data_IF_569620769826
#
_entry.id   IF_569620769826
#
_cell.length_a   1.000
_cell.length_b   1.000
_cell.length_c   1.000
_cell.angle_alpha   90.00
_cell.angle_beta   90.00
_cell.angle_gamma   90.00
#
_symmetry.space_group_name_H-M   'P 1'
#
loop_
_entity.id
_entity.type
_entity.pdbx_description
1 polymer ?
#
# COMPACT_ATOMS: atom_id res chain seq x y z
N UNK A 1 -24.17 -31.41 7.33
CA UNK A 1 -24.23 -30.26 7.91
C UNK A 1 -22.83 -29.59 7.89
N UNK A 2 -23.20 -28.41 7.15
CA UNK A 2 -22.02 -27.77 7.32
C UNK A 2 -21.26 -26.91 8.38
N UNK A 3 -20.06 -26.68 9.07
CA UNK A 3 -20.48 -26.36 10.50
C UNK A 3 -20.28 -24.77 10.23
N UNK A 4 -20.85 -23.94 10.96
CA UNK A 4 -20.89 -22.77 10.92
C UNK A 4 -19.75 -21.93 10.34
N UNK A 5 -19.69 -21.00 9.34
CA UNK A 5 -18.39 -20.57 9.00
C UNK A 5 -18.40 -19.22 10.32
N UNK A 6 -17.45 -19.50 11.10
CA UNK A 6 -17.06 -18.27 12.38
C UNK A 6 -15.95 -17.50 11.71
N UNK A 7 -17.18 -16.49 11.20
CA UNK A 7 -15.93 -15.15 11.54
C UNK A 7 -15.36 -14.54 12.08
N UNK A 8 -14.17 -14.47 11.88
CA UNK A 8 -13.21 -14.12 12.86
C UNK A 8 -12.83 -12.68 12.97
N UNK A 9 -13.08 -12.16 14.23
CA UNK A 9 -13.46 -10.95 14.58
C UNK A 9 -12.10 -9.82 13.92
N UNK A 10 -12.00 -8.68 14.22
CA UNK A 10 -10.87 -7.53 14.02
C UNK A 10 -10.72 -6.50 15.52
N UNK A 11 -11.16 -7.78 16.51
CA UNK A 11 -11.66 -7.03 17.90
C UNK A 11 -9.99 -6.77 18.25
N UNK A 12 -9.75 -5.55 18.63
CA UNK A 12 -8.72 -4.75 19.75
C UNK A 12 -7.84 -3.87 18.05
N UNK A 13 -8.53 -3.66 17.03
CA UNK A 13 -7.94 -3.67 15.67
C UNK A 13 -8.76 -2.01 15.67
N UNK A 14 -7.88 -0.85 15.84
CA UNK A 14 -8.35 0.65 15.64
C UNK A 14 -7.94 1.13 14.29
N UNK A 15 -8.76 1.44 12.92
CA UNK A 15 -8.48 2.28 12.09
C UNK A 15 -8.58 3.92 12.28
N UNK A 16 -7.67 4.74 11.93
CA UNK A 16 -7.40 6.22 11.86
C UNK A 16 -8.65 6.78 10.62
N UNK A 17 -8.73 8.15 10.63
CA UNK A 17 -9.11 8.92 9.69
C UNK A 17 -8.37 8.51 8.69
N UNK A 18 -9.39 8.43 7.42
CA UNK A 18 -8.39 7.76 6.16
C UNK A 18 -8.24 9.46 5.31
N UNK A 19 -7.01 9.67 4.79
CA UNK A 19 -6.12 10.53 4.16
C UNK A 19 -6.36 10.78 2.82
N UNK A 20 -6.94 11.45 1.76
CA UNK A 20 -6.72 11.88 0.28
C UNK A 20 -6.10 12.81 -0.23
N UNK A 21 -4.63 12.45 -0.82
CA UNK A 21 -4.14 13.90 -1.82
C UNK A 21 -4.83 14.53 -2.56
N UNK A 22 -5.56 15.22 -2.97
CA UNK A 22 -5.92 15.30 -4.05
C UNK A 22 -5.21 15.36 -5.61
N UNK A 23 -6.12 14.64 -6.38
CA UNK A 23 -5.53 14.65 -8.04
C UNK A 23 -4.95 15.85 -8.30
N UNK A 24 -3.71 15.31 -8.96
CA UNK A 24 -3.34 16.25 -9.76
C UNK A 24 -3.27 16.04 -11.70
N UNK A 25 -3.79 16.84 -12.51
CA UNK A 25 -3.78 16.06 -13.92
C UNK A 25 -2.85 16.01 -14.37
N UNK A 26 -1.68 17.08 -14.24
CA UNK A 26 0.09 17.29 -14.94
C UNK A 26 1.31 17.25 -13.57
N UNK A 27 1.72 16.24 -13.26
CA UNK A 27 2.57 16.27 -12.43
C UNK A 27 3.51 15.43 -12.88
N UNK A 28 4.73 15.88 -12.37
CA UNK A 28 5.92 15.48 -12.77
C UNK A 28 6.91 14.59 -12.05
N UNK A 29 5.71 14.67 -10.52
CA UNK A 29 6.74 13.68 -9.75
C UNK A 29 5.77 12.40 -9.56
N UNK A 30 7.40 11.51 -9.25
CA UNK A 30 7.10 9.98 -8.99
C UNK A 30 6.06 9.54 -8.25
N UNK A 31 5.59 8.53 -8.14
CA UNK A 31 4.84 7.63 -7.26
C UNK A 31 5.94 7.63 -6.20
N UNK A 32 6.43 7.52 -5.84
CA UNK A 32 7.55 7.62 -4.58
C UNK A 32 6.76 8.64 -3.77
N UNK A 33 7.21 9.59 -4.57
CA UNK A 33 7.14 11.42 -3.94
C UNK A 33 5.41 11.80 -3.31
N UNK A 34 4.42 10.79 -4.32
CA UNK A 34 3.34 11.02 -4.15
C UNK A 34 2.80 9.91 -3.10
N UNK A 35 3.21 9.00 -2.72
CA UNK A 35 3.19 8.20 -1.62
C UNK A 35 3.60 8.73 -0.50
N UNK A 36 5.27 9.18 -0.39
CA UNK A 36 5.73 9.98 0.74
C UNK A 36 4.66 11.27 1.51
N UNK A 37 4.56 11.96 0.12
CA UNK A 37 3.29 13.15 0.76
C UNK A 37 1.96 12.29 1.15
N UNK A 38 1.48 11.07 0.93
CA UNK A 38 0.11 10.64 1.61
C UNK A 38 0.62 10.03 2.73
N UNK A 39 1.63 9.30 2.92
CA UNK A 39 2.37 9.17 4.74
C UNK A 39 2.00 10.03 4.95
N UNK A 40 3.16 11.45 4.87
CA UNK A 40 2.96 12.74 5.78
C UNK A 40 1.78 12.88 6.21
N UNK A 41 0.94 13.06 5.74
CA UNK A 41 -0.39 13.70 6.11
C UNK A 41 -1.09 12.91 6.45
N UNK A 42 -1.08 11.28 6.16
CA UNK A 42 -1.43 10.19 7.31
C UNK A 42 -1.05 10.56 8.84
N UNK A 43 0.62 10.76 8.47
CA UNK A 43 1.05 10.20 10.30
C UNK A 43 0.53 11.85 10.91
N UNK A 44 0.31 13.10 10.02
CA UNK A 44 0.25 14.17 10.83
C UNK A 44 -1.65 14.39 11.37
N UNK A 45 -2.44 13.64 10.31
CA UNK A 45 -3.56 13.38 10.65
C UNK A 45 -4.07 12.26 11.79
N UNK A 46 -2.93 11.72 12.00
CA UNK A 46 -3.00 10.75 12.71
C UNK A 46 -2.28 10.89 14.24
N UNK A 47 -2.07 12.15 14.17
CA UNK A 47 -1.02 12.88 15.49
C UNK A 47 0.13 12.06 16.05
N UNK A 48 0.43 11.02 15.02
CA UNK A 48 1.82 10.60 15.41
C UNK A 48 3.20 10.49 14.82
N UNK A 49 4.00 10.22 15.06
CA UNK A 49 5.51 10.63 14.56
C UNK A 49 5.44 9.13 13.29
N UNK A 50 5.62 9.81 11.49
CA UNK A 50 6.66 8.62 11.16
C UNK A 50 6.95 7.44 12.04
N UNK A 51 8.36 7.31 12.93
CA UNK A 51 8.90 6.37 13.55
C UNK A 51 8.22 5.40 13.93
N UNK A 52 7.49 5.81 14.48
CA UNK A 52 6.11 4.94 15.19
C UNK A 52 5.07 3.89 14.56
N UNK A 53 5.63 4.27 12.90
CA UNK A 53 5.05 3.16 11.95
C UNK A 53 5.97 2.28 12.37
N UNK A 54 5.73 1.21 12.67
CA UNK A 54 6.27 -0.08 12.80
C UNK A 54 5.56 -1.20 11.56
N UNK A 55 4.39 -1.10 10.99
CA UNK A 55 4.09 -1.80 10.13
C UNK A 55 3.91 -0.80 8.64
N UNK A 56 4.11 -1.33 7.32
CA UNK A 56 3.68 -0.57 6.05
C UNK A 56 3.69 -1.70 5.20
N UNK A 57 1.80 -1.23 4.39
CA UNK A 57 1.27 -1.97 3.45
C UNK A 57 1.00 -0.78 2.11
N UNK A 58 1.63 -0.80 1.46
CA UNK A 58 1.74 -0.40 -0.26
C UNK A 58 0.99 -0.81 -1.08
N UNK A 59 0.32 -0.18 -2.21
CA UNK A 59 -0.48 -0.69 -3.02
C UNK A 59 0.25 0.51 -4.02
N UNK A 60 0.65 -0.32 -5.03
CA UNK A 60 1.29 0.80 -6.26
C UNK A 60 1.09 -0.35 -7.28
N UNK A 61 1.22 0.19 -8.87
CA UNK A 61 1.85 -0.03 -9.93
C UNK A 61 3.05 0.48 -10.70
N UNK A 62 2.94 1.57 -10.37
CA UNK A 62 3.52 2.31 -10.99
C UNK A 62 5.26 2.61 -10.34
N UNK A 63 5.21 2.09 -9.13
CA UNK A 63 6.68 1.80 -8.45
C UNK A 63 7.60 0.51 -8.91
N UNK A 64 7.02 -0.14 -9.43
CA UNK A 64 7.49 -0.97 -10.15
C UNK A 64 8.94 -0.73 -10.76
N UNK A 65 9.67 -1.60 -11.30
CA UNK A 65 10.20 -2.74 -10.94
C UNK A 65 10.85 -2.21 -9.00
N UNK A 66 11.13 -1.00 -8.82
CA UNK A 66 10.93 -1.04 -6.93
C UNK A 66 10.71 -1.12 -6.25
N UNK A 67 10.57 -1.91 -5.32
CA UNK A 67 10.05 -2.96 -3.97
C UNK A 67 9.65 -2.18 -3.08
N UNK A 68 8.75 -2.53 -2.10
CA UNK A 68 8.31 -1.95 -1.61
C UNK A 68 9.70 -1.23 0.22
N UNK A 69 10.46 -2.57 -0.12
CA UNK A 69 11.53 -2.20 0.43
C UNK A 69 12.59 -0.89 -0.15
N UNK A 70 12.33 -0.29 -1.46
CA UNK A 70 13.01 0.21 -1.46
C UNK A 70 12.76 1.87 -1.24
N UNK A 71 10.79 1.81 -1.15
CA UNK A 71 10.67 2.98 -0.54
C UNK A 71 10.65 2.79 0.57
N UNK A 72 10.67 1.79 1.70
CA UNK A 72 10.84 2.28 3.05
C UNK A 72 12.26 2.77 3.00
N UNK A 73 12.96 2.79 2.39
CA UNK A 73 14.16 3.23 3.07
C UNK A 73 14.37 4.63 2.28
N UNK A 74 13.35 4.93 1.26
CA UNK A 74 13.49 6.56 1.02
C UNK A 74 12.63 7.33 1.84
N UNK A 75 11.06 6.51 2.75
CA UNK A 75 10.61 7.47 3.42
C UNK A 75 11.28 7.51 4.86
N UNK A 76 12.22 6.59 5.09
CA UNK A 76 13.25 6.52 6.18
C UNK A 76 12.21 5.67 7.51
N UNK A 77 11.34 4.65 6.53
CA UNK A 77 11.02 3.66 7.79
C UNK A 77 11.43 2.84 8.49
N UNK A 78 11.25 1.98 9.15
CA UNK A 78 11.81 0.97 9.69
C UNK A 78 10.60 -0.46 9.84
N UNK A 79 9.93 -0.93 9.17
CA UNK A 79 8.82 -1.34 9.83
C UNK A 79 9.43 -3.33 9.85
N UNK A 80 8.99 -3.41 11.14
CA UNK A 80 8.61 -5.37 11.33
C UNK A 80 8.31 -5.82 10.79
N UNK A 81 6.92 -5.35 10.14
CA UNK A 81 6.02 -5.79 9.20
C UNK A 81 5.87 -5.11 7.28
N UNK A 82 6.02 -5.15 6.52
CA UNK A 82 6.35 -5.07 5.28
C UNK A 82 5.13 -5.97 4.22
N UNK A 83 4.34 -4.86 3.32
CA UNK A 83 3.43 -5.72 2.75
C UNK A 83 3.04 -4.51 1.25
N UNK A 84 3.43 -5.17 0.14
CA UNK A 84 3.22 -4.70 -1.02
C UNK A 84 2.03 -5.71 -2.12
N UNK A 85 1.05 -4.95 -2.50
CA UNK A 85 0.00 -5.67 -3.05
C UNK A 85 -0.82 -5.44 -4.27
N UNK A 86 -0.13 -5.40 -5.16
CA UNK A 86 0.08 -4.79 -6.99
C UNK A 86 -1.32 -5.35 -7.74
N UNK A 87 -2.11 -5.45 -6.74
CA UNK A 87 -3.70 -6.31 -7.26
C UNK A 87 -4.82 -4.91 -7.95
N UNK A 88 -4.62 -4.01 -8.35
CA UNK A 88 -5.60 -2.90 -9.10
C UNK A 88 -6.43 -2.51 -7.57
N UNK A 89 -7.64 -2.06 -8.07
CA UNK A 89 -8.84 -2.05 -7.13
C UNK A 89 -9.25 -2.35 -6.26
N UNK A 90 -8.72 -3.89 -6.04
CA UNK A 90 -8.97 -4.07 -4.77
C UNK A 90 -7.46 -4.15 -3.66
N UNK A 91 -6.42 -3.55 -4.06
CA UNK A 91 -5.33 -3.55 -3.09
C UNK A 91 -5.35 -2.92 -1.88
N UNK A 92 -6.35 -1.57 -2.12
CA UNK A 92 -6.53 -1.08 -0.86
C UNK A 92 -7.38 -1.25 0.17
N UNK A 93 -8.65 -2.30 -0.12
CA UNK A 93 -9.13 -3.24 0.71
C UNK A 93 -8.37 -4.87 1.11
N UNK A 94 -7.71 -5.35 0.40
CA UNK A 94 -6.64 -6.31 0.98
C UNK A 94 -5.63 -5.72 1.67
N UNK A 95 -5.06 -4.38 1.69
CA UNK A 95 -4.05 -3.94 2.58
C UNK A 95 -4.83 -3.85 3.67
N UNK A 96 -5.97 -3.27 4.37
CA UNK A 96 -6.36 -2.74 5.12
C UNK A 96 -6.69 -4.37 6.06
N UNK A 97 -7.06 -5.15 5.46
CA UNK A 97 -7.47 -6.49 5.67
C UNK A 97 -5.85 -7.12 6.38
N UNK A 98 -4.80 -7.43 5.65
CA UNK A 98 -3.66 -7.89 6.08
C UNK A 98 -3.40 -7.06 7.19
N UNK A 99 -3.08 -5.75 6.94
CA UNK A 99 -2.91 -5.07 8.37
C UNK A 99 -3.50 -4.74 9.89
N UNK A 100 -4.68 -5.52 9.01
CA UNK A 100 -5.51 -5.23 10.32
C UNK A 100 -5.13 -7.10 11.32
N UNK A 101 -5.09 -7.77 10.24
CA UNK A 101 -4.61 -9.31 10.44
C UNK A 101 -3.01 -9.23 11.57
N UNK A 102 -2.18 -8.54 10.45
CA UNK A 102 -1.04 -7.61 11.54
C UNK A 102 -0.55 -7.30 12.66
N UNK A 103 -2.01 -6.29 12.70
CA UNK A 103 -2.20 -5.94 14.35
C UNK A 103 -2.31 -6.71 15.27
N UNK A 104 -3.32 -7.53 14.61
CA UNK A 104 -4.01 -8.97 15.93
C UNK A 104 -3.17 -10.06 15.96
N UNK A 105 -1.86 -9.64 15.24
CA UNK A 105 -0.89 -11.22 15.76
C UNK A 105 0.04 -10.25 16.02
N UNK A 106 0.31 -9.30 16.20
CA UNK A 106 1.49 -8.69 16.91
C UNK A 106 2.69 -8.57 16.26
N UNK A 107 2.14 -8.77 14.42
CA UNK A 107 3.59 -8.32 14.09
C UNK A 107 3.82 -7.16 13.69
N UNK A 108 2.71 -6.20 13.68
CA UNK A 108 3.26 -4.89 14.12
C UNK A 108 2.22 -4.30 14.77
N UNK A 109 2.18 -2.83 15.45
CA UNK A 109 1.31 -2.36 16.46
C UNK A 109 0.86 -0.91 15.64
N UNK A 110 1.29 -0.51 14.76
CA UNK A 110 1.06 0.60 13.88
C UNK A 110 0.96 0.21 12.26
N UNK A 111 0.38 0.18 11.59
CA UNK A 111 0.17 -0.52 10.14
C UNK A 111 0.08 1.10 9.28
N UNK A 112 0.82 1.80 8.56
CA UNK A 112 0.63 2.75 7.42
C UNK A 112 0.05 1.91 6.31
N UNK A 113 -1.12 1.91 5.54
CA UNK A 113 -1.95 1.79 4.82
C UNK A 113 -2.06 2.65 3.68
N UNK A 114 -1.25 2.38 2.23
CA UNK A 114 -0.92 3.85 1.52
C UNK A 114 -0.97 3.44 0.03
N UNK A 115 -1.31 3.64 -0.51
CA UNK A 115 -1.79 3.67 -2.37
C UNK A 115 -1.33 4.87 -3.31
N UNK A 116 -0.99 4.67 -4.15
CA UNK A 116 -0.25 6.17 -4.92
C UNK A 116 0.45 5.32 -6.15
N UNK A 117 -0.28 5.89 -7.20
CA UNK A 117 0.08 5.85 -8.49
C UNK A 117 0.48 7.32 -9.62
N UNK A 118 1.20 7.06 -10.61
CA UNK A 118 1.19 8.28 -11.65
C UNK A 118 1.07 7.84 -12.72
N UNK A 119 0.14 8.31 -13.88
CA UNK A 119 -0.41 8.09 -14.74
C UNK A 119 0.74 9.02 -15.74
N UNK A 120 2.13 8.95 -15.48
CA UNK A 120 2.77 9.62 -16.70
C UNK A 120 3.05 8.39 -17.88
N UNK A 121 3.06 8.90 -19.29
CA UNK A 121 3.10 8.18 -20.55
C UNK A 121 4.22 7.23 -20.97
N UNK A 122 4.81 7.40 -20.12
CA UNK A 122 6.17 6.74 -20.12
C UNK A 122 6.16 5.60 -19.00
N UNK A 123 5.66 5.83 -18.16
CA UNK A 123 5.12 4.96 -16.54
C UNK A 123 4.35 4.04 -17.47
N UNK A 124 3.42 4.48 -18.10
CA UNK A 124 1.97 3.99 -18.22
C UNK A 124 2.01 2.93 -19.11
N UNK A 125 2.95 3.22 -20.31
CA UNK A 125 3.51 2.13 -21.21
C UNK A 125 4.13 1.23 -20.75
N UNK A 126 5.06 1.60 -20.17
CA UNK A 126 5.82 0.43 -19.48
C UNK A 126 4.80 -0.66 -18.55
N UNK A 127 4.02 -0.01 -18.10
CA UNK A 127 3.35 -1.02 -17.06
C UNK A 127 2.05 -1.70 -17.88
N UNK A 128 1.63 -1.19 -18.59
CA UNK A 128 1.31 -2.09 -20.28
C UNK A 128 1.71 -2.81 -20.99
N UNK A 129 3.17 -2.38 -21.25
CA UNK A 129 3.79 -3.62 -21.64
C UNK A 129 3.89 -4.82 -20.68
N UNK A 130 4.75 -4.50 -19.83
CA UNK A 130 4.49 -5.93 -18.66
C UNK A 130 3.15 -6.83 -18.72
N UNK A 131 2.21 -5.55 -18.66
CA UNK A 131 0.73 -6.81 -18.45
C UNK A 131 0.57 -7.59 -19.80
N UNK A 132 1.06 -6.99 -20.62
CA UNK A 132 0.89 -7.55 -21.98
C UNK A 132 1.89 -9.14 -22.27
N UNK A 133 3.18 -8.82 -21.71
CA UNK A 133 3.75 -10.07 -21.60
C UNK A 133 3.35 -11.03 -20.92
N UNK A 134 3.04 -10.82 -19.73
CA UNK A 134 2.45 -11.86 -18.88
C UNK A 134 0.91 -12.63 -19.60
N UNK A 135 0.37 -12.11 -20.23
CA UNK A 135 -1.26 -12.44 -21.12
C UNK A 135 -0.42 -12.82 -22.46
N UNK A 136 0.62 -13.01 -22.83
CA UNK A 136 1.69 -13.87 -24.32
C UNK A 136 2.04 -14.71 -23.86
N UNK A 137 2.88 -14.59 -22.29
CA UNK A 137 3.55 -16.05 -21.81
C UNK A 137 2.64 -16.98 -21.24
N UNK A 138 1.59 -17.02 -20.93
CA UNK A 138 0.41 -17.71 -20.69
C UNK A 138 0.19 -19.02 -21.27
N UNK A 139 1.18 -19.89 -21.47
CA UNK A 139 0.80 -21.26 -22.37
C UNK A 139 -0.11 -21.86 -21.61
N UNK A 140 -1.39 -21.77 -21.80
CA UNK A 140 -2.27 -22.85 -21.21
C UNK A 140 -2.84 -23.94 -22.38
#
# INVERSE_FOLDING_TARGET
MAAPMVRKSYSGVVATVPVSIPYERYSIESAHWWIGRALRALAQGAGISHREIDGFAMASFSTAPDSAIGLTQHLGLSPRWLDHIPMGGVSGILSLRRAARAVQAGDADIVACVAGDTNQVDTFRRTLENFSRFAQDAAY
#
